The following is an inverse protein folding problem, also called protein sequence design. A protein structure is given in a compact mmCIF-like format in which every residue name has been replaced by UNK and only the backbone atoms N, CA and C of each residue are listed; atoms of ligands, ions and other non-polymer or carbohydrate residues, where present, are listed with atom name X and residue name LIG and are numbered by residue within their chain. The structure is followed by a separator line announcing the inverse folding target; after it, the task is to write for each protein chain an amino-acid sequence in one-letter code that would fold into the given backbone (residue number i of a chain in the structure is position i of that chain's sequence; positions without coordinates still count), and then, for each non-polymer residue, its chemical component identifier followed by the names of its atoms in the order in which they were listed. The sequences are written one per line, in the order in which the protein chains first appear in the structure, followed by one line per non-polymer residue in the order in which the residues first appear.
data_IF_377994772721
#
_entry.id   IF_377994772721
#
_cell.length_a   1.000
_cell.length_b   1.000
_cell.length_c   1.000
_cell.angle_alpha   90.00
_cell.angle_beta   90.00
_cell.angle_gamma   90.00
#
_symmetry.space_group_name_H-M   'P 1'
#
loop_
_entity.id
_entity.type
_entity.pdbx_description
1 polymer ?
#
# COMPACT_ATOMS: atom_id res chain seq x y z
N UNK A 1 -9.13 -33.08 -33.94
CA UNK A 1 -9.21 -31.95 -33.83
C UNK A 1 -8.47 -31.23 -32.51
N UNK A 2 -7.95 -30.27 -32.98
CA UNK A 2 -6.79 -29.46 -31.97
C UNK A 2 -7.38 -28.40 -31.54
N UNK A 3 -7.90 -27.80 -30.24
CA UNK A 3 -8.41 -26.52 -30.07
C UNK A 3 -7.44 -25.70 -30.13
N UNK A 4 -7.69 -24.52 -30.66
CA UNK A 4 -6.83 -23.59 -30.67
C UNK A 4 -6.99 -22.57 -29.63
N UNK A 5 -6.14 -22.34 -28.81
CA UNK A 5 -6.27 -21.20 -27.74
C UNK A 5 -5.67 -20.03 -28.48
N UNK A 6 -6.81 -18.94 -28.94
CA UNK A 6 -6.98 -17.80 -29.02
C UNK A 6 -6.69 -16.91 -28.60
N UNK A 7 -5.60 -17.11 -26.97
CA UNK A 7 -5.88 -15.29 -26.27
C UNK A 7 -4.74 -14.44 -26.87
N UNK A 8 -5.34 -13.66 -27.73
CA UNK A 8 -5.27 -12.36 -27.78
C UNK A 8 -4.33 -11.80 -26.61
N UNK A 9 -3.14 -11.68 -26.40
CA UNK A 9 -2.87 -11.08 -25.23
C UNK A 9 -2.84 -9.32 -25.70
N UNK A 10 -2.98 -8.64 -24.83
CA UNK A 10 -3.20 -7.20 -24.74
C UNK A 10 -2.23 -6.45 -24.66
N UNK A 11 -1.37 -6.09 -25.65
CA UNK A 11 0.39 -5.76 -25.58
C UNK A 11 0.45 -4.63 -24.78
N UNK A 12 -0.95 -3.47 -24.31
CA UNK A 12 -0.69 -2.75 -23.58
C UNK A 12 -0.38 -3.17 -22.13
N UNK A 13 -1.09 -4.25 -21.68
CA UNK A 13 -0.75 -4.89 -20.49
C UNK A 13 1.13 -5.26 -20.07
N UNK A 14 1.63 -5.66 -21.12
CA UNK A 14 2.68 -5.84 -21.71
C UNK A 14 3.76 -5.00 -20.98
N UNK A 15 3.41 -3.77 -22.05
CA UNK A 15 4.35 -2.58 -21.90
C UNK A 15 4.05 -1.98 -20.08
N UNK A 16 3.26 -1.77 -19.37
CA UNK A 16 3.00 -1.10 -18.20
C UNK A 16 4.08 -1.90 -17.10
N UNK A 17 4.35 -3.40 -17.59
CA UNK A 17 4.55 -4.38 -16.32
C UNK A 17 5.75 -4.47 -16.15
N UNK A 18 6.96 -3.90 -16.84
CA UNK A 18 8.17 -3.61 -16.38
C UNK A 18 8.86 -2.69 -15.83
N UNK A 19 8.23 -1.23 -16.17
CA UNK A 19 8.86 -0.09 -14.80
C UNK A 19 8.05 -0.54 -13.59
N UNK A 20 6.62 -0.75 -13.54
CA UNK A 20 6.27 -0.90 -12.17
C UNK A 20 6.91 -2.20 -11.53
N UNK A 21 7.20 -3.54 -11.97
CA UNK A 21 7.89 -4.73 -11.68
C UNK A 21 9.47 -3.91 -10.55
N UNK A 22 9.76 -3.14 -11.50
CA UNK A 22 11.37 -2.23 -10.98
C UNK A 22 10.95 -1.46 -9.68
N UNK A 23 10.09 -0.62 -9.72
CA UNK A 23 9.82 0.67 -8.78
C UNK A 23 8.91 -0.41 -7.60
N UNK A 24 8.11 -1.60 -7.81
CA UNK A 24 7.98 -2.59 -6.54
C UNK A 24 9.06 -3.36 -5.94
N UNK A 25 10.26 -3.51 -6.44
CA UNK A 25 11.00 -4.63 -6.21
C UNK A 25 11.92 -3.25 -5.52
N UNK A 26 12.38 -2.00 -5.66
CA UNK A 26 12.88 -0.93 -4.25
C UNK A 26 12.18 -0.87 -3.11
N UNK A 27 11.31 -1.45 -2.98
CA UNK A 27 10.29 -0.99 -1.75
C UNK A 27 10.19 -2.85 -1.33
N UNK A 28 10.93 -3.79 -2.14
CA UNK A 28 11.47 -4.87 -1.16
C UNK A 28 12.30 -5.15 -0.92
N UNK A 29 12.18 -5.42 0.75
CA UNK A 29 13.55 -5.72 1.65
C UNK A 29 14.06 -7.16 1.01
N UNK A 30 15.36 -7.15 0.75
CA UNK A 30 16.09 -8.53 -0.02
C UNK A 30 16.44 -9.69 1.52
N UNK A 31 15.34 -10.99 1.01
CA UNK A 31 16.13 -11.75 2.48
C UNK A 31 17.35 -11.47 2.87
N UNK A 32 17.23 -11.45 4.57
CA UNK A 32 18.18 -11.89 5.87
C UNK A 32 18.54 -13.23 5.32
N UNK A 33 19.47 -13.68 4.78
CA UNK A 33 19.70 -15.25 4.55
C UNK A 33 18.91 -16.36 5.28
N UNK A 34 18.72 -17.69 4.60
CA UNK A 34 18.22 -18.32 5.10
C UNK A 34 19.12 -18.71 6.32
N UNK A 35 17.90 -18.37 8.06
CA UNK A 35 18.39 -19.18 9.03
C UNK A 35 18.28 -20.64 9.05
N UNK A 36 19.73 -21.24 9.12
CA UNK A 36 20.06 -22.70 8.80
C UNK A 36 19.80 -23.39 9.67
N UNK A 37 18.93 -24.13 8.81
CA UNK A 37 17.84 -25.49 10.08
C UNK A 37 19.52 -25.92 10.44
N UNK A 38 19.20 -26.11 12.16
CA UNK A 38 20.05 -26.85 12.87
C UNK A 38 19.75 -28.81 12.43
N UNK A 39 20.29 -29.11 11.67
CA UNK A 39 20.65 -30.26 11.23
C UNK A 39 21.96 -31.51 12.26
N UNK A 40 21.90 -32.02 12.57
CA UNK A 40 22.69 -33.04 13.41
C UNK A 40 23.69 -33.03 12.32
N UNK A 41 24.79 -33.81 12.77
CA UNK A 41 25.82 -34.01 11.84
C UNK A 41 26.00 -35.47 11.22
N UNK A 42 26.51 -35.56 10.13
CA UNK A 42 26.60 -36.73 9.40
C UNK A 42 28.13 -36.72 8.72
N UNK A 43 29.02 -37.30 8.98
CA UNK A 43 30.29 -37.13 8.54
C UNK A 43 30.59 -37.91 6.81
N UNK A 44 31.04 -36.90 6.23
CA UNK A 44 32.17 -37.56 5.21
C UNK A 44 32.53 -36.47 4.78
N UNK A 45 34.03 -37.18 4.67
CA UNK A 45 35.17 -35.87 3.28
C UNK A 45 35.57 -36.45 2.07
N UNK A 46 35.47 -35.27 1.37
CA UNK A 46 36.64 -35.71 -0.09
C UNK A 46 36.06 -34.00 -0.82
N UNK A 47 37.05 -33.27 -1.15
CA UNK A 47 37.98 -32.96 -1.52
C UNK A 47 37.84 -32.56 -3.57
N UNK A 48 38.67 -31.51 -3.34
CA UNK A 48 39.40 -31.20 -5.06
C UNK A 48 37.92 -30.79 -5.14
N UNK A 49 38.15 -29.21 -6.60
CA UNK A 49 39.62 -28.21 -6.67
C UNK A 49 39.33 -27.85 -8.05
N UNK A 50 39.74 -26.72 -8.51
CA UNK A 50 39.65 -26.16 -9.85
C UNK A 50 38.67 -24.90 -9.93
N UNK A 51 39.05 -23.89 -9.93
CA UNK A 51 38.38 -22.54 -11.10
C UNK A 51 39.16 -22.95 -12.22
N UNK A 52 39.16 -22.25 -13.36
CA UNK A 52 39.63 -21.07 -13.52
C UNK A 52 38.47 -20.09 -14.39
N UNK A 53 38.93 -18.68 -14.30
CA UNK A 53 37.78 -17.50 -15.08
C UNK A 53 37.87 -17.69 -16.19
N UNK A 54 36.74 -16.75 -17.17
CA UNK A 54 36.38 -16.37 -18.14
C UNK A 54 35.63 -15.40 -18.09
N UNK A 55 35.68 -13.69 -18.06
CA UNK A 55 35.91 -13.26 -19.32
C UNK A 55 35.03 -12.15 -19.79
N UNK A 56 35.22 -10.89 -19.88
CA UNK A 56 34.49 -9.72 -19.94
C UNK A 56 34.24 -9.57 -21.77
N UNK A 57 32.77 -9.52 -21.98
CA UNK A 57 32.82 -8.63 -23.27
C UNK A 57 31.45 -7.86 -23.68
N UNK A 58 31.89 -6.67 -23.60
CA UNK A 58 30.09 -5.96 -23.89
C UNK A 58 29.98 -5.65 -25.41
N UNK A 59 28.79 -6.28 -25.76
CA UNK A 59 29.03 -5.44 -27.50
C UNK A 59 27.77 -4.41 -27.56
N UNK A 60 27.90 -3.86 -27.82
CA UNK A 60 27.37 -2.43 -28.44
C UNK A 60 26.13 -2.84 -29.48
N UNK A 61 25.15 -2.65 -30.14
CA UNK A 61 24.22 -2.93 -30.90
C UNK A 61 24.26 -1.66 -31.37
N UNK A 62 24.74 -0.80 -32.04
CA UNK A 62 24.18 0.51 -32.85
C UNK A 62 23.63 -0.03 -34.17
N UNK A 63 22.63 0.26 -34.42
CA UNK A 63 21.59 -0.40 -35.66
C UNK A 63 22.06 1.47 -35.98
N UNK A 64 22.46 1.55 -37.64
CA UNK A 64 22.58 2.56 -38.66
C UNK A 64 22.23 2.17 -39.64
N UNK A 65 20.89 2.29 -40.13
CA UNK A 65 20.38 2.36 -41.52
C UNK A 65 19.87 4.28 -42.34
N UNK A 66 20.36 4.14 -43.31
CA UNK A 66 20.52 5.53 -44.13
C UNK A 66 18.99 4.98 -44.99
N UNK A 67 18.11 5.16 -44.65
CA UNK A 67 16.88 5.47 -45.76
C UNK A 67 16.98 6.53 -46.88
N UNK A 68 17.63 6.21 -48.04
CA UNK A 68 17.28 7.43 -48.76
C UNK A 68 15.85 7.64 -49.60
N UNK A 69 15.11 8.86 -49.54
CA UNK A 69 14.05 8.98 -49.86
C UNK A 69 13.96 9.77 -51.07
N UNK A 70 13.85 9.92 -52.66
CA UNK A 70 13.95 10.30 -53.46
C UNK A 70 13.34 11.49 -54.04
N UNK A 71 13.19 12.41 -54.23
CA UNK A 71 12.77 13.90 -54.04
C UNK A 71 11.43 13.58 -55.13
N UNK A 72 10.68 14.76 -54.96
CA UNK A 72 9.35 15.14 -55.70
C UNK A 72 8.97 16.32 -55.25
N UNK A 73 9.50 17.51 -56.78
CA UNK A 73 9.14 18.85 -56.09
C UNK A 73 7.64 18.93 -56.51
N UNK A 74 7.14 19.69 -55.36
CA UNK A 74 6.08 20.35 -55.36
C UNK A 74 5.88 22.05 -54.24
N UNK A 75 5.93 22.89 -55.12
CA UNK A 75 6.15 24.05 -54.38
C UNK A 75 4.41 24.80 -54.41
N UNK A 76 4.16 24.55 -53.00
CA UNK A 76 3.01 25.08 -52.55
C UNK A 76 3.32 26.35 -51.53
N UNK A 77 2.91 27.42 -51.46
CA UNK A 77 3.48 28.35 -50.54
C UNK A 77 2.22 28.20 -49.94
N UNK A 78 2.51 27.91 -48.92
CA UNK A 78 1.33 27.39 -47.28
C UNK A 78 2.82 27.41 -46.15
N UNK A 79 2.63 28.91 -45.41
CA UNK A 79 3.90 29.59 -44.71
C UNK A 79 3.76 28.04 -43.34
N UNK A 80 4.36 27.46 -42.93
CA UNK A 80 4.50 26.53 -41.62
C UNK A 80 3.69 27.05 -40.41
N UNK A 81 2.32 26.45 -40.06
CA UNK A 81 1.98 26.57 -38.95
C UNK A 81 2.90 27.14 -37.96
N UNK A 82 3.60 28.07 -37.14
CA UNK A 82 4.05 27.82 -36.20
C UNK A 82 4.10 26.43 -35.42
N UNK A 83 5.11 25.23 -35.00
CA UNK A 83 4.84 24.67 -34.15
C UNK A 83 4.45 25.39 -32.72
N UNK A 84 3.38 24.28 -31.81
CA UNK A 84 3.31 24.59 -30.62
C UNK A 84 4.44 24.84 -29.39
N UNK A 85 4.88 25.92 -29.42
CA UNK A 85 5.77 26.34 -28.21
C UNK A 85 5.64 25.50 -27.23
N UNK A 86 6.05 23.87 -26.77
CA UNK A 86 6.13 22.98 -25.56
C UNK A 86 5.88 23.70 -24.39
N UNK A 87 6.29 24.71 -24.39
CA UNK A 87 7.07 25.48 -23.12
C UNK A 87 5.89 26.33 -22.50
N UNK A 88 4.91 26.81 -23.57
CA UNK A 88 3.54 27.98 -23.82
C UNK A 88 2.19 26.75 -23.21
N UNK A 89 2.45 25.58 -23.72
CA UNK A 89 1.49 24.54 -23.20
C UNK A 89 1.85 23.73 -21.95
N UNK A 90 2.84 23.89 -21.23
CA UNK A 90 3.33 23.20 -20.12
C UNK A 90 3.18 24.42 -18.91
N UNK A 91 3.31 25.65 -19.20
CA UNK A 91 3.12 26.76 -18.53
C UNK A 91 1.48 26.64 -18.18
N UNK A 92 0.60 26.89 -19.39
CA UNK A 92 -1.03 26.58 -19.42
C UNK A 92 -1.21 25.61 -17.84
N UNK A 93 -0.87 24.55 -18.08
CA UNK A 93 -1.37 23.56 -17.80
C UNK A 93 -0.42 23.85 -15.70
N UNK A 94 0.56 24.18 -15.80
CA UNK A 94 0.75 24.32 -14.47
C UNK A 94 0.32 25.40 -13.50
N UNK A 95 -0.16 26.61 -13.51
CA UNK A 95 -0.93 27.67 -13.20
C UNK A 95 -2.16 26.99 -12.48
N UNK A 96 -2.50 26.40 -12.86
CA UNK A 96 -4.62 25.76 -11.89
C UNK A 96 -4.26 24.85 -11.40
N UNK A 97 -2.47 23.90 -11.62
CA UNK A 97 -2.65 22.97 -10.53
C UNK A 97 -1.63 23.38 -9.00
N UNK A 98 -1.20 24.67 -9.48
CA UNK A 98 -0.69 25.23 -7.91
C UNK A 98 -1.60 25.63 -7.51
N UNK A 99 -2.66 26.15 -7.54
CA UNK A 99 -3.80 27.02 -7.34
C UNK A 99 -4.42 25.87 -6.30
N UNK A 100 -4.69 24.72 -6.96
CA UNK A 100 -5.60 23.11 -6.35
C UNK A 100 -4.53 22.64 -5.71
N UNK A 101 -3.15 22.94 -4.91
CA UNK A 101 -2.02 22.56 -4.56
C UNK A 101 -2.19 23.59 -3.26
N UNK A 102 -2.49 24.43 -3.58
CA UNK A 102 -2.32 25.26 -2.26
C UNK A 102 -3.59 25.57 -1.52
N UNK A 103 -4.80 25.51 -2.24
CA UNK A 103 -6.18 25.40 -1.85
C UNK A 103 -6.05 24.29 -0.86
N UNK A 104 -5.82 22.88 -1.20
CA UNK A 104 -5.57 21.51 -0.84
C UNK A 104 -4.48 21.58 0.73
N UNK A 105 -3.48 22.17 0.47
CA UNK A 105 -2.79 22.43 1.81
C UNK A 105 -3.72 23.57 3.18
N UNK A 106 -4.45 24.21 2.38
CA UNK A 106 -4.81 25.25 3.71
C UNK A 106 -6.40 24.72 4.03
N UNK A 107 -7.15 23.93 3.28
CA UNK A 107 -7.60 22.88 3.15
C UNK A 107 -7.46 21.56 4.81
N UNK A 108 -5.69 21.29 4.68
CA UNK A 108 -5.60 20.37 5.45
C UNK A 108 -4.66 20.86 6.72
N UNK A 109 -4.23 22.02 6.53
CA UNK A 109 -3.26 22.84 7.76
C UNK A 109 -4.35 23.49 8.72
N UNK A 110 -5.27 24.13 7.74
CA UNK A 110 -5.85 25.44 8.87
C UNK A 110 -7.48 25.43 8.03
N UNK A 111 -7.85 24.99 7.39
CA UNK A 111 -9.53 24.59 7.31
C UNK A 111 -10.13 24.15 8.24
N UNK A 112 -11.89 24.49 8.27
CA UNK A 112 -12.62 23.87 9.23
C UNK A 112 -12.34 22.52 9.54
N UNK A 113 -12.77 21.86 10.54
CA UNK A 113 -12.67 20.38 10.54
C UNK A 113 -13.41 19.56 9.40
N UNK A 114 -14.36 19.97 9.18
CA UNK A 114 -15.00 19.19 7.77
C UNK A 114 -14.36 19.62 6.57
N UNK A 115 -13.68 21.05 6.36
CA UNK A 115 -13.36 21.02 4.57
C UNK A 115 -11.82 20.41 4.98
N UNK A 116 -11.16 20.37 6.12
CA UNK A 116 -10.12 19.11 6.09
C UNK A 116 -10.54 17.48 5.40
N UNK A 117 -11.58 17.13 6.28
CA UNK A 117 -11.97 16.12 6.60
C UNK A 117 -12.72 15.59 4.60
N UNK A 118 -13.17 16.97 4.12
CA UNK A 118 -13.63 17.03 2.97
C UNK A 118 -12.23 16.66 1.48
N UNK A 119 -11.16 17.31 2.33
CA UNK A 119 -10.18 17.35 1.67
C UNK A 119 -9.34 15.88 1.07
N UNK A 120 -9.97 15.19 2.67
CA UNK A 120 -8.81 13.78 2.52
C UNK A 120 -9.87 12.90 1.91
N UNK A 121 -11.83 13.29 1.51
CA UNK A 121 -12.58 12.44 0.81
C UNK A 121 -12.55 12.40 -0.42
N UNK A 122 -11.61 14.00 -0.90
CA UNK A 122 -11.57 14.21 -2.43
C UNK A 122 -10.27 13.63 -2.70
N UNK A 123 -9.11 13.33 -1.91
CA UNK A 123 -7.92 12.24 -2.09
C UNK A 123 -8.24 11.20 -2.48
N UNK A 124 -9.10 10.56 -1.44
CA UNK A 124 -9.26 9.39 -1.23
C UNK A 124 -10.08 9.17 -2.90
N UNK A 125 -11.02 9.74 -3.30
CA UNK A 125 -11.74 9.39 -4.19
C UNK A 125 -11.17 9.53 -5.47
N UNK A 126 -10.12 10.16 -5.65
CA UNK A 126 -9.12 10.55 -6.81
C UNK A 126 -8.75 9.32 -7.17
N UNK A 127 -8.13 8.52 -5.60
CA UNK A 127 -7.21 7.01 -5.91
C UNK A 127 -8.25 6.43 -6.20
N UNK A 128 -9.60 6.27 -5.57
CA UNK A 128 -10.62 4.74 -5.51
C UNK A 128 -11.27 4.92 -6.48
N UNK A 129 -11.85 6.08 -6.87
CA UNK A 129 -12.96 5.89 -8.28
C UNK A 129 -12.35 5.42 -9.56
N UNK A 130 -10.86 5.99 -9.79
CA UNK A 130 -10.42 5.11 -11.18
C UNK A 130 -9.81 3.86 -11.06
N UNK A 131 -9.55 3.22 -10.11
CA UNK A 131 -9.05 2.10 -10.11
C UNK A 131 -10.49 1.11 -10.27
N UNK A 132 -11.64 1.26 -8.90
CA UNK A 132 -12.60 1.02 -9.19
C UNK A 132 -13.47 0.92 -10.46
N UNK A 133 -13.22 1.83 -10.84
CA UNK A 133 -13.98 1.72 -12.46
C UNK A 133 -13.21 0.67 -13.64
N UNK A 134 -11.77 -0.03 -13.34
CA UNK A 134 -11.47 -0.86 -13.92
C UNK A 134 -11.95 -2.43 -13.38
N UNK A 135 -12.19 -2.66 -11.45
CA UNK A 135 -12.21 -3.61 -10.87
C UNK A 135 -12.58 -3.41 -9.62
N UNK A 136 -14.00 -3.68 -9.48
CA UNK A 136 -14.73 -2.90 -8.07
C UNK A 136 -14.44 -3.49 -6.89
N UNK A 137 -13.47 -4.69 -6.91
CA UNK A 137 -12.77 -5.44 -5.75
C UNK A 137 -11.76 -4.50 -5.45
N UNK A 138 -10.91 -3.69 -6.39
CA UNK A 138 -9.74 -2.57 -5.97
C UNK A 138 -10.26 -1.42 -5.04
N UNK A 139 -11.32 -0.88 -5.12
CA UNK A 139 -11.81 0.00 -3.93
C UNK A 139 -11.79 -0.91 -2.70
N UNK A 140 -11.79 -1.81 -2.45
CA UNK A 140 -11.02 -2.39 -1.10
C UNK A 140 -10.00 -2.65 -0.85
N UNK A 141 -8.57 -2.61 -2.04
CA UNK A 141 -7.44 -3.17 -2.05
C UNK A 141 -6.85 -2.22 -2.29
N UNK A 142 -6.39 -2.58 -4.11
CA UNK A 142 -5.54 -1.38 -4.33
C UNK A 142 -5.67 0.14 -4.13
N UNK A 143 -7.22 0.60 -4.29
CA UNK A 143 -7.40 1.71 -4.35
C UNK A 143 -7.44 2.04 -2.55
N UNK A 144 -7.58 1.17 -1.68
CA UNK A 144 -7.47 1.54 -0.50
C UNK A 144 -6.15 1.37 -0.16
N UNK A 145 -5.26 1.13 -0.41
CA UNK A 145 -3.65 1.70 0.12
C UNK A 145 -3.27 2.80 -0.75
N UNK A 146 -3.85 3.21 -2.05
CA UNK A 146 -3.21 4.56 -2.65
C UNK A 146 -4.33 5.74 -2.10
N UNK A 147 -5.26 5.35 -2.03
CA UNK A 147 -5.97 6.41 -1.17
C UNK A 147 -5.06 6.80 -0.17
N UNK A 148 -4.83 5.88 0.84
CA UNK A 148 -3.97 6.11 2.18
C UNK A 148 -2.91 6.88 2.07
N UNK A 149 -2.28 6.33 0.62
CA UNK A 149 -0.96 6.75 0.49
C UNK A 149 -1.22 7.92 0.14
N UNK A 150 -1.65 8.69 -0.68
CA UNK A 150 -2.16 9.70 -1.23
C UNK A 150 -2.29 10.51 -0.32
N UNK A 151 -3.13 10.44 0.85
CA UNK A 151 -3.45 10.79 2.16
C UNK A 151 -2.19 11.49 3.04
N UNK A 152 -1.27 10.66 2.89
CA UNK A 152 -0.47 10.69 3.93
C UNK A 152 0.63 11.36 3.62
N UNK A 153 1.00 11.34 1.70
CA UNK A 153 1.91 12.21 1.64
C UNK A 153 1.47 13.72 1.03
N UNK A 154 -0.13 13.87 0.72
CA UNK A 154 -0.88 14.83 0.82
C UNK A 154 -0.38 15.97 2.12
N UNK A 155 -0.32 14.97 3.51
CA UNK A 155 -0.59 15.50 4.75
C UNK A 155 1.21 15.66 4.88
N UNK A 156 2.29 15.14 4.38
CA UNK A 156 3.53 15.28 4.81
C UNK A 156 3.99 16.77 3.88
N UNK A 157 3.38 17.04 2.21
CA UNK A 157 3.72 18.46 2.13
C UNK A 157 3.09 18.80 2.14
N UNK A 158 1.83 19.01 2.94
CA UNK A 158 0.65 20.21 3.34
C UNK A 158 1.10 20.12 5.11
N UNK A 159 2.47 20.18 5.52
CA UNK A 159 2.96 20.02 6.85
C UNK A 159 4.28 20.38 6.53
N UNK A 160 4.78 20.53 5.93
CA UNK A 160 6.70 20.81 5.90
C UNK A 160 7.11 19.46 6.77
N UNK A 161 6.48 18.24 6.93
CA UNK A 161 6.89 17.39 7.19
C UNK A 161 8.05 16.94 7.56
N UNK A 162 8.91 16.60 6.13
CA UNK A 162 9.78 16.89 5.63
C UNK A 162 10.96 17.96 5.11
N UNK A 163 11.66 17.57 5.86
CA UNK A 163 13.15 18.99 4.95
C UNK A 163 12.90 19.08 3.55
N UNK A 164 13.45 20.19 2.97
CA UNK A 164 13.43 20.29 1.61
C UNK A 164 14.33 19.10 1.46
N UNK A 165 14.77 18.38 0.51
CA UNK A 165 15.48 17.04 -0.04
C UNK A 165 16.25 17.23 -0.18
N UNK A 166 17.75 17.84 0.72
CA UNK A 166 19.09 17.62 0.08
C UNK A 166 19.46 16.24 0.20
N UNK A 167 19.54 16.43 -1.47
CA UNK A 167 20.20 15.08 -2.05
C UNK A 167 21.49 14.49 -1.25
N UNK A 168 22.20 15.45 -1.24
CA UNK A 168 23.82 15.10 -0.64
C UNK A 168 23.56 14.63 0.76
N UNK A 169 22.31 14.81 1.74
CA UNK A 169 22.50 14.57 2.88
C UNK A 169 21.48 13.27 3.06
N UNK A 170 21.33 13.10 2.24
CA UNK A 170 20.21 11.47 1.66
C UNK A 170 21.11 10.85 1.22
N UNK A 171 22.79 11.02 0.91
CA UNK A 171 23.21 10.04 0.43
C UNK A 171 24.12 9.23 1.43
N UNK A 172 23.70 9.73 2.70
CA UNK A 172 25.07 9.22 4.17
C UNK A 172 23.41 8.55 5.25
N UNK A 173 23.70 7.70 5.39
CA UNK A 173 23.14 6.60 6.53
C UNK A 173 22.70 7.35 7.40
N UNK A 174 24.10 8.53 7.99
CA UNK A 174 23.29 9.43 9.23
C UNK A 174 22.64 10.78 8.64
N UNK A 175 22.89 11.28 7.54
CA UNK A 175 21.81 11.94 7.41
C UNK A 175 19.76 11.31 7.18
N UNK A 176 20.06 10.53 6.42
CA UNK A 176 18.65 10.03 6.89
C UNK A 176 18.21 9.54 8.36
N UNK A 177 19.09 9.10 9.64
CA UNK A 177 18.46 8.86 10.75
C UNK A 177 18.53 10.16 11.36
N UNK A 178 19.53 11.87 11.17
CA UNK A 178 18.95 12.25 11.61
C UNK A 178 17.66 13.19 11.48
N UNK A 179 17.17 13.33 10.00
CA UNK A 179 15.98 13.45 9.22
C UNK A 179 15.15 12.88 10.18
N UNK A 180 15.03 11.47 9.98
CA UNK A 180 13.72 10.58 10.76
C UNK A 180 13.78 10.80 12.32
N UNK A 181 14.66 11.37 13.03
CA UNK A 181 14.69 11.63 14.00
C UNK A 181 14.41 12.66 15.19
N UNK A 182 14.60 13.63 13.74
CA UNK A 182 13.87 15.16 14.06
C UNK A 182 12.06 15.19 14.03
N UNK A 183 11.74 13.84 13.44
CA UNK A 183 9.99 14.14 13.21
C UNK A 183 9.69 14.32 14.61
N UNK A 184 8.35 15.24 14.52
CA UNK A 184 7.45 14.86 16.16
C UNK A 184 6.77 13.71 15.70
N UNK A 185 6.10 13.42 16.71
CA UNK A 185 5.19 12.09 16.54
C UNK A 185 4.34 12.20 15.50
N UNK A 186 3.58 13.35 15.54
CA UNK A 186 2.67 13.67 14.77
C UNK A 186 3.26 13.34 13.10
N UNK A 187 4.56 13.68 12.73
CA UNK A 187 5.43 13.80 11.48
C UNK A 187 5.63 12.08 11.40
N UNK A 188 5.85 11.26 12.57
CA UNK A 188 6.06 10.05 12.62
C UNK A 188 4.92 8.78 11.98
N UNK A 189 3.90 9.86 12.16
CA UNK A 189 2.11 8.81 11.83
C UNK A 189 2.70 9.20 10.57
N UNK A 190 2.20 10.50 10.06
CA UNK A 190 2.10 10.85 8.56
C UNK A 190 3.00 10.06 7.48
N UNK A 191 4.14 9.60 7.96
CA UNK A 191 5.25 9.07 7.34
C UNK A 191 4.86 7.61 7.40
N UNK A 192 4.47 7.15 8.43
CA UNK A 192 4.19 5.80 8.77
C UNK A 192 2.81 5.56 8.02
N UNK A 193 1.80 6.38 7.58
CA UNK A 193 0.40 6.65 6.96
C UNK A 193 1.24 6.91 5.29
N UNK A 194 1.63 7.24 5.03
CA UNK A 194 2.37 7.36 3.63
C UNK A 194 2.83 5.64 3.51
N UNK A 195 4.10 4.98 4.09
CA UNK A 195 4.74 4.11 3.84
C UNK A 195 3.34 2.94 3.90
N UNK A 196 2.49 3.12 4.75
CA UNK A 196 1.42 1.88 4.99
C UNK A 196 0.62 1.82 3.41
N UNK A 197 -0.02 2.94 2.93
CA UNK A 197 -0.45 2.71 1.97
C UNK A 197 0.17 2.59 0.73
N UNK A 198 1.55 2.87 0.42
CA UNK A 198 2.05 2.55 -0.65
C UNK A 198 2.25 1.03 -0.38
N UNK A 199 2.94 0.65 0.80
CA UNK A 199 3.61 -1.18 0.53
C UNK A 199 1.61 -1.55 0.42
N UNK A 200 1.17 -1.11 0.81
CA UNK A 200 -0.55 -1.95 0.68
C UNK A 200 -0.62 -2.01 -0.79
N UNK A 201 -0.53 -0.79 -1.69
CA UNK A 201 -1.18 -0.94 -2.61
C UNK A 201 -0.39 -1.43 -3.73
N UNK A 202 0.62 -1.79 -3.38
CA UNK A 202 2.46 -2.12 -3.99
C UNK A 202 2.11 -3.59 -3.94
N UNK A 203 2.03 -4.19 -2.55
CA UNK A 203 1.83 -5.62 -2.10
C UNK A 203 0.55 -6.42 -3.02
N UNK A 204 -0.66 -5.58 -3.40
CA UNK A 204 -2.21 -6.29 -3.81
C UNK A 204 -1.79 -5.82 -5.33
N UNK A 205 -1.37 -5.42 -6.03
CA UNK A 205 -0.95 -5.04 -7.20
C UNK A 205 -0.03 -6.10 -7.84
N UNK A 206 1.17 -6.01 -6.84
CA UNK A 206 2.04 -7.11 -7.23
C UNK A 206 1.51 -8.81 -7.15
N UNK A 207 0.81 -9.02 -6.29
CA UNK A 207 0.31 -9.83 -6.34
C UNK A 207 -1.11 -10.54 -7.47
N UNK A 208 -1.64 -9.22 -7.84
CA UNK A 208 -2.61 -9.88 -8.80
C UNK A 208 -1.81 -9.68 -9.79
N UNK A 209 -0.72 -9.69 -10.32
CA UNK A 209 -0.08 -9.71 -11.68
C UNK A 209 0.86 -10.88 -11.60
N UNK A 210 1.19 -10.91 -10.23
CA UNK A 210 2.41 -12.56 -9.95
C UNK A 210 1.41 -13.87 -9.35
N UNK A 211 0.51 -13.63 -9.12
CA UNK A 211 0.18 -15.37 -8.27
C UNK A 211 -1.18 -14.85 -10.08
N UNK A 212 -0.91 -16.77 -10.67
CA UNK A 212 -1.77 -17.10 -11.36
C UNK A 212 -3.18 -17.35 -11.23
N UNK A 213 -4.05 -17.31 -11.57
CA UNK A 213 -5.56 -16.91 -11.76
C UNK A 213 -6.16 -15.73 -10.68
N UNK A 214 -5.49 -15.25 -10.31
CA UNK A 214 -6.03 -13.87 -9.26
C UNK A 214 -6.65 -12.59 -9.94
N UNK A 215 -5.77 -12.55 -11.10
CA UNK A 215 -6.58 -11.79 -12.06
C UNK A 215 -8.02 -12.09 -12.33
N UNK A 216 -8.20 -13.57 -13.11
CA UNK A 216 -9.40 -13.95 -13.47
C UNK A 216 -10.43 -14.22 -11.99
N UNK A 217 -10.28 -14.36 -10.82
CA UNK A 217 -10.94 -14.44 -10.36
C UNK A 217 -11.85 -12.77 -10.09
N UNK A 218 -10.76 -11.83 -9.71
CA UNK A 218 -11.19 -10.69 -9.84
C UNK A 218 -12.20 -10.08 -10.98
N UNK A 219 -11.90 -10.47 -12.31
CA UNK A 219 -12.52 -10.09 -13.41
C UNK A 219 -14.03 -11.00 -12.83
N UNK A 220 -14.36 -12.43 -12.59
CA UNK A 220 -15.64 -13.28 -12.25
C UNK A 220 -16.20 -12.39 -10.69
N UNK A 221 -15.37 -11.74 -10.04
CA UNK A 221 -16.37 -10.93 -9.15
C UNK A 221 -16.39 -9.89 -9.75
N UNK A 222 -16.29 -8.89 -10.64
CA UNK A 222 -16.63 -7.95 -11.31
C UNK A 222 -18.12 -7.87 -12.44
N UNK A 223 -18.78 -9.06 -12.37
CA UNK A 223 -19.47 -10.06 -13.29
C UNK A 223 -20.66 -9.82 -12.94
N UNK A 224 -21.81 -8.58 -14.18
CA UNK A 224 -23.45 -8.26 -13.29
C UNK A 224 -23.17 -6.88 -12.84
N UNK A 225 -21.70 -6.42 -12.97
CA UNK A 225 -21.62 -5.06 -12.28
C UNK A 225 -21.64 -3.75 -13.15
N UNK A 226 -22.56 -3.42 -13.53
CA UNK A 226 -22.00 -1.62 -14.61
C UNK A 226 -21.12 -0.71 -13.32
N UNK A 227 -20.78 0.00 -14.67
CA UNK A 227 -19.45 0.80 -14.34
C UNK A 227 -20.13 2.20 -13.44
N UNK A 228 -21.36 2.39 -13.65
CA UNK A 228 -22.00 3.41 -12.94
C UNK A 228 -22.26 3.20 -11.36
N UNK A 229 -22.75 1.67 -11.50
CA UNK A 229 -23.11 1.12 -9.88
C UNK A 229 -21.72 1.41 -9.02
N UNK A 230 -20.70 1.46 -10.12
CA UNK A 230 -19.55 1.44 -8.90
C UNK A 230 -19.02 2.63 -8.66
N UNK A 231 -19.38 3.60 -8.90
CA UNK A 231 -19.18 5.38 -8.01
C UNK A 231 -20.14 5.23 -7.22
N UNK A 232 -21.01 4.99 -6.56
CA UNK A 232 -21.61 4.99 -5.18
C UNK A 232 -21.07 3.79 -4.24
N UNK A 233 -20.21 3.12 -4.73
CA UNK A 233 -19.78 2.63 -4.06
C UNK A 233 -18.33 3.40 -3.72
N UNK A 234 -17.45 3.47 -4.25
CA UNK A 234 -16.05 4.29 -4.40
C UNK A 234 -16.14 5.36 -3.51
N UNK A 235 -17.43 6.28 -3.89
CA UNK A 235 -17.85 7.28 -3.28
C UNK A 235 -17.88 7.13 -1.62
N UNK A 236 -18.39 6.16 -1.37
CA UNK A 236 -18.65 5.55 0.28
C UNK A 236 -17.42 5.03 0.46
N UNK A 237 -16.85 4.14 0.07
CA UNK A 237 -15.67 3.96 0.47
C UNK A 237 -14.46 4.84 0.80
N UNK A 238 -14.43 6.09 -0.23
CA UNK A 238 -13.35 7.10 -0.47
C UNK A 238 -14.07 7.95 1.42
N UNK A 239 -15.29 7.66 1.31
CA UNK A 239 -15.44 8.89 2.52
C UNK A 239 -14.79 7.68 4.27
N UNK A 240 -14.99 6.61 3.86
CA UNK A 240 -14.39 5.72 4.66
C UNK A 240 -12.91 6.14 4.89
N UNK A 241 -12.16 6.25 4.05
CA UNK A 241 -10.97 6.13 4.02
C UNK A 241 -10.65 7.41 4.43
N UNK A 242 -11.23 8.77 4.10
CA UNK A 242 -11.13 9.90 4.51
C UNK A 242 -11.05 9.86 6.09
N UNK A 243 -11.88 9.23 6.70
CA UNK A 243 -12.31 9.07 8.11
C UNK A 243 -11.13 8.24 8.83
N UNK A 244 -10.66 7.60 8.45
CA UNK A 244 -9.56 6.58 8.77
C UNK A 244 -8.13 7.55 8.85
N UNK A 245 -8.17 8.54 7.81
CA UNK A 245 -6.88 8.92 7.95
C UNK A 245 -6.85 10.56 8.66
N UNK A 246 -8.12 10.90 8.95
CA UNK A 246 -8.42 12.31 9.56
C UNK A 246 -7.70 12.50 10.68
N UNK A 247 -7.31 11.10 11.98
CA UNK A 247 -6.74 10.93 13.35
C UNK A 247 -5.38 11.70 13.31
N UNK A 248 -4.44 11.36 11.74
CA UNK A 248 -3.07 12.01 11.51
C UNK A 248 -3.34 13.82 11.41
N UNK A 249 -3.85 13.90 10.17
CA UNK A 249 -4.39 15.79 9.57
C UNK A 249 -4.87 16.27 11.20
N UNK A 250 -5.49 15.72 12.19
CA UNK A 250 -5.78 16.09 13.22
C UNK A 250 -4.33 16.14 14.40
N UNK A 251 -3.62 14.90 14.51
CA UNK A 251 -2.18 15.45 15.18
C UNK A 251 -1.67 16.20 14.86
N UNK A 252 -1.02 16.57 13.10
CA UNK A 252 -0.54 17.62 12.60
C UNK A 252 -0.90 19.11 13.14
N UNK A 253 -2.23 19.26 12.99
CA UNK A 253 -2.94 20.45 13.56
C UNK A 253 -2.38 20.56 14.69
N UNK A 254 -2.45 19.72 15.67
CA UNK A 254 -2.16 19.97 16.95
C UNK A 254 -0.92 20.46 17.38
N UNK A 255 0.31 19.53 16.48
CA UNK A 255 1.54 20.18 16.38
C UNK A 255 1.87 21.95 15.93
N UNK A 256 0.83 21.90 14.31
CA UNK A 256 1.01 23.73 14.37
C UNK A 256 0.83 24.60 14.91
N UNK A 257 -0.50 24.17 15.81
CA UNK A 257 -0.67 25.22 16.73
C UNK A 257 -0.23 25.37 18.28
N UNK A 258 0.74 24.94 18.42
CA UNK A 258 2.33 25.27 19.15
C UNK A 258 1.62 25.27 20.59
N UNK A 259 1.40 24.29 21.27
CA UNK A 259 1.01 24.24 22.40
C UNK A 259 0.32 25.42 23.73
N UNK A 260 0.08 26.57 23.01
CA UNK A 260 -0.83 27.20 23.01
C UNK A 260 -2.10 27.37 23.70
N UNK A 261 -2.33 27.67 24.62
CA UNK A 261 -3.97 27.00 25.31
C UNK A 261 -5.00 27.98 24.71
N UNK A 262 -4.68 28.91 23.14
CA UNK A 262 -6.27 29.73 22.80
C UNK A 262 -7.12 28.77 22.57
N UNK A 263 -7.79 28.73 23.17
CA UNK A 263 -9.47 28.00 22.86
C UNK A 263 -9.23 26.85 23.06
N UNK A 264 -9.94 26.28 24.49
CA UNK A 264 -10.34 25.20 24.70
C UNK A 264 -9.65 23.65 25.06
N UNK A 265 -9.90 22.70 25.91
CA UNK A 265 -9.34 21.60 26.52
C UNK A 265 -8.55 21.17 25.47
N UNK A 266 -7.22 20.96 25.38
CA UNK A 266 -6.38 20.24 24.30
C UNK A 266 -6.17 19.58 24.95
N UNK A 267 -6.37 17.74 24.62
CA UNK A 267 -5.39 16.78 25.24
C UNK A 267 -4.34 16.74 24.71
N UNK A 268 -3.13 17.21 24.71
CA UNK A 268 -1.82 16.69 24.19
C UNK A 268 -1.09 16.23 25.81
N UNK A 269 -0.81 14.34 24.88
CA UNK A 269 0.01 13.64 25.99
C UNK A 269 0.94 13.00 25.00
N UNK A 270 2.33 14.15 24.97
CA UNK A 270 3.30 13.86 23.88
C UNK A 270 4.03 11.94 24.28
N UNK A 271 4.24 11.67 25.42
CA UNK A 271 4.50 9.91 25.76
C UNK A 271 3.75 8.72 25.15
N UNK A 272 2.30 9.31 25.36
CA UNK A 272 1.07 8.76 24.68
C UNK A 272 1.40 8.74 23.16
N UNK A 273 1.42 9.95 22.35
CA UNK A 273 1.65 9.52 20.90
C UNK A 273 2.88 9.04 21.03
N UNK A 274 4.04 9.11 21.62
CA UNK A 274 5.17 7.77 21.54
C UNK A 274 5.08 6.49 21.34
N UNK A 275 3.78 6.45 22.22
CA UNK A 275 3.63 4.81 22.34
C UNK A 275 2.52 4.59 21.32
N UNK A 276 1.60 5.63 20.75
CA UNK A 276 1.08 5.68 19.21
C UNK A 276 1.89 5.58 17.93
N UNK A 277 2.82 6.30 18.11
CA UNK A 277 3.73 5.84 16.87
C UNK A 277 4.38 4.71 16.86
N UNK A 278 4.59 3.97 17.79
CA UNK A 278 5.22 2.32 18.12
C UNK A 278 4.14 2.00 17.66
N UNK A 279 2.82 1.37 18.18
CA UNK A 279 1.70 1.23 18.00
C UNK A 279 1.01 0.93 16.01
N UNK A 280 1.73 1.90 15.71
CA UNK A 280 1.76 2.19 14.25
C UNK A 280 2.73 1.78 13.39
N UNK A 281 3.48 1.57 14.06
CA UNK A 281 4.97 0.88 13.18
C UNK A 281 5.28 -0.17 13.23
N UNK A 282 4.50 -1.40 14.69
CA UNK A 282 4.45 -2.38 15.06
C UNK A 282 3.28 -2.95 14.27
N UNK A 283 2.22 -2.28 13.84
CA UNK A 283 1.01 -3.01 13.27
C UNK A 283 1.51 -3.04 11.74
N UNK A 284 2.21 -2.28 10.91
CA UNK A 284 2.47 -1.84 9.79
C UNK A 284 3.89 -2.91 9.36
N UNK A 285 4.87 -3.43 10.16
CA UNK A 285 6.21 -3.96 10.22
C UNK A 285 5.24 -5.83 10.20
N UNK A 286 4.41 -5.68 11.02
CA UNK A 286 3.78 -7.48 11.69
C UNK A 286 3.05 -7.50 10.30
N UNK A 287 2.07 -6.65 9.81
CA UNK A 287 1.66 -6.95 8.44
C UNK A 287 2.32 -7.38 7.13
N UNK A 288 3.05 -6.50 7.26
CA UNK A 288 3.84 -6.56 6.13
C UNK A 288 4.58 -8.09 5.82
N UNK A 289 5.32 -8.03 7.35
CA UNK A 289 5.98 -9.48 7.43
C UNK A 289 4.94 -10.73 7.52
N UNK A 290 3.48 -10.68 7.68
CA UNK A 290 2.59 -11.59 7.39
C UNK A 290 2.38 -12.01 6.14
N UNK A 291 2.10 -10.88 5.19
CA UNK A 291 1.50 -11.04 3.92
C UNK A 291 2.67 -11.25 3.01
N UNK A 292 4.13 -10.78 3.35
CA UNK A 292 5.33 -11.48 2.88
C UNK A 292 5.24 -12.89 3.05
N UNK A 293 4.81 -13.27 4.10
CA UNK A 293 5.01 -14.74 4.61
C UNK A 293 3.94 -15.64 3.53
N UNK A 294 2.93 -15.52 3.60
CA UNK A 294 1.53 -15.97 2.89
C UNK A 294 1.76 -15.51 1.83
N UNK A 295 2.61 -14.64 1.03
CA UNK A 295 2.79 -14.34 -0.18
C UNK A 295 4.02 -15.64 -0.73
N UNK A 296 5.03 -15.79 -0.33
CA UNK A 296 5.85 -16.61 -0.09
C UNK A 296 5.65 -17.91 -0.08
N UNK A 297 4.70 -18.41 0.82
CA UNK A 297 4.11 -19.99 0.54
C UNK A 297 3.10 -19.96 -0.90
N UNK A 298 2.39 -19.03 -0.94
CA UNK A 298 1.54 -19.37 -2.45
C UNK A 298 2.01 -19.35 -3.53
N UNK A 299 3.46 -18.74 -3.67
CA UNK A 299 4.28 -18.63 -5.09
C UNK A 299 5.20 -19.97 -4.98
N UNK A 300 5.21 -20.39 -3.81
CA UNK A 300 5.87 -21.32 -4.18
C UNK A 300 5.16 -23.42 -4.38
N UNK A 301 4.11 -23.17 -3.27
CA UNK A 301 2.94 -24.41 -3.19
C UNK A 301 2.67 -23.67 -5.44
N UNK A 302 2.30 -24.66 -6.11
CA UNK A 302 2.39 -24.54 -7.54
C UNK A 302 0.54 -24.23 -7.69
N UNK A 303 -0.21 -23.94 -6.37
CA UNK A 303 -1.24 -23.74 -6.02
C UNK A 303 -1.95 -22.99 -7.37
N UNK A 304 -2.80 -23.53 -8.35
CA UNK A 304 -3.48 -23.29 -9.56
C UNK A 304 -4.62 -22.70 -8.59
N UNK A 305 -5.36 -20.98 -8.78
CA UNK A 305 -6.31 -20.88 -8.11
C UNK A 305 -7.52 -21.34 -8.85
N UNK A 306 -7.29 -22.54 -9.25
CA UNK A 306 -8.43 -23.27 -10.14
C UNK A 306 -9.44 -24.08 -9.33
N UNK A 307 -10.32 -23.44 -9.95
CA UNK A 307 -11.92 -23.84 -9.40
C UNK A 307 -12.33 -25.43 -9.14
N UNK A 308 -11.72 -26.53 -9.52
CA UNK A 308 -12.39 -27.61 -9.22
C UNK A 308 -11.81 -27.77 -7.84
N UNK A 309 -13.07 -28.06 -7.15
CA UNK A 309 -13.30 -28.74 -6.12
C UNK A 309 -13.20 -30.20 -5.35
N UNK A 310 -12.49 -30.83 -5.87
CA UNK A 310 -12.00 -32.18 -4.95
C UNK A 310 -10.93 -32.02 -4.33
N UNK A 311 -10.68 -32.11 -2.92
CA UNK A 311 -10.28 -31.48 -1.60
C UNK A 311 -8.14 -31.04 -2.01
N UNK A 312 -8.39 -29.78 -2.05
CA UNK A 312 -7.07 -29.23 -2.11
C UNK A 312 -6.50 -29.21 -0.32
N UNK A 313 -5.17 -29.75 -0.70
CA UNK A 313 -4.26 -30.09 0.64
C UNK A 313 -4.45 -28.37 0.97
N UNK A 314 -4.37 -28.14 2.36
CA UNK A 314 -4.24 -26.66 3.12
C UNK A 314 -2.62 -26.64 2.91
N UNK A 315 -2.20 -25.49 2.04
CA UNK A 315 -1.51 -24.89 1.48
C UNK A 315 -1.55 -23.63 2.27
N UNK A 316 -0.92 -23.46 3.38
CA UNK A 316 -1.40 -21.91 4.23
C UNK A 316 0.32 -22.20 5.39
N UNK A 317 0.44 -20.82 5.70
CA UNK A 317 1.72 -20.37 6.76
C UNK A 317 1.12 -20.75 8.16
N UNK A 318 1.91 -21.50 8.53
CA UNK A 318 1.56 -22.02 9.99
C UNK A 318 2.57 -21.93 10.86
N UNK A 319 3.69 -21.31 10.50
CA UNK A 319 4.56 -20.62 11.39
C UNK A 319 5.01 -19.39 11.40
N UNK A 320 6.22 -18.87 11.79
CA UNK A 320 6.42 -16.97 12.49
C UNK A 320 5.26 -16.73 12.80
N UNK A 321 4.62 -15.45 12.33
CA UNK A 321 3.42 -14.36 12.63
C UNK A 321 2.26 -15.23 12.80
N UNK A 322 2.33 -16.33 12.09
CA UNK A 322 0.94 -17.41 11.70
C UNK A 322 1.12 -17.82 13.14
N UNK A 323 2.22 -18.38 14.36
CA UNK A 323 2.06 -18.76 15.31
C UNK A 323 1.36 -17.90 16.21
N UNK A 324 1.40 -16.73 15.76
CA UNK A 324 1.03 -15.89 16.97
C UNK A 324 -0.86 -15.68 17.75
N UNK A 325 -1.19 -15.63 15.73
CA UNK A 325 -2.67 -15.59 15.33
C UNK A 325 -2.91 -16.09 14.35
N UNK A 326 -4.06 -16.68 13.97
CA UNK A 326 -4.31 -17.08 12.70
C UNK A 326 -4.87 -16.19 11.29
N UNK A 327 -4.62 -14.51 11.99
CA UNK A 327 -4.73 -13.63 11.02
C UNK A 327 -4.03 -12.61 11.34
N UNK A 328 -2.13 -12.63 11.28
CA UNK A 328 -1.70 -11.92 11.65
C UNK A 328 -1.46 -10.36 10.94
N UNK A 329 -1.77 -10.75 9.97
CA UNK A 329 -2.01 -9.39 8.66
C UNK A 329 -3.22 -8.53 9.18
N UNK A 330 -4.22 -8.97 10.13
CA UNK A 330 -5.37 -8.16 10.53
C UNK A 330 -5.06 -7.66 11.46
N UNK A 331 -4.25 -8.41 12.04
CA UNK A 331 -3.68 -7.85 13.42
C UNK A 331 -3.03 -7.04 13.51
N UNK A 332 -2.17 -6.72 12.63
CA UNK A 332 -1.26 -5.95 11.79
C UNK A 332 -1.77 -4.36 11.53
N UNK A 333 -2.94 -4.78 10.90
CA UNK A 333 -3.84 -3.82 10.55
C UNK A 333 -4.63 -2.65 12.21
N UNK A 334 -5.29 -3.63 12.48
CA UNK A 334 -5.86 -2.93 13.91
C UNK A 334 -4.87 -2.43 14.53
N UNK A 335 -3.61 -2.91 14.70
CA UNK A 335 -2.71 -1.67 15.85
C UNK A 335 -2.20 -0.79 14.73
N UNK A 336 -1.59 -0.83 13.38
CA UNK A 336 -1.61 0.22 12.44
C UNK A 336 -2.75 1.43 13.43
N UNK A 337 -4.04 1.18 12.67
CA UNK A 337 -5.30 2.50 12.82
C UNK A 337 -5.73 2.46 14.19
N UNK A 338 -4.98 1.39 15.54
CA UNK A 338 -5.18 2.10 16.87
C UNK A 338 -4.08 3.08 16.72
N UNK A 339 -2.77 2.92 16.33
CA UNK A 339 -1.61 3.55 16.56
C UNK A 339 -1.75 5.21 16.37
N UNK A 340 -2.76 5.06 14.69
CA UNK A 340 -3.33 6.98 14.03
C UNK A 340 -4.19 7.63 14.80
N UNK A 341 -5.38 6.77 15.27
CA UNK A 341 -6.46 6.82 15.94
C UNK A 341 -5.88 7.85 17.60
N UNK A 342 -5.02 6.68 18.29
CA UNK A 342 -4.77 7.41 19.50
C UNK A 342 -4.06 8.24 19.27
N UNK A 343 -2.72 8.37 18.32
CA UNK A 343 -2.13 9.61 18.61
C UNK A 343 -2.85 11.02 17.86
N UNK A 344 -3.70 10.52 17.11
CA UNK A 344 -4.69 11.84 16.87
C UNK A 344 -5.51 12.54 17.84
N UNK A 345 -6.03 11.88 18.81
CA UNK A 345 -6.67 11.68 20.06
C UNK A 345 -5.50 12.66 20.75
N UNK A 346 -4.70 11.65 21.39
CA UNK A 346 -3.86 12.61 22.09
C UNK A 346 -2.83 13.56 21.70
N UNK A 347 -2.77 13.88 20.43
CA UNK A 347 -2.40 15.09 19.06
C UNK A 347 -2.42 16.44 19.77
N UNK A 348 -3.62 16.61 20.15
CA UNK A 348 -4.33 17.91 20.70
C UNK A 348 -5.16 18.53 19.56
N UNK A 349 -4.82 18.27 18.61
CA UNK A 349 -5.78 18.83 17.60
C UNK A 349 -7.47 18.61 17.58
N UNK A 350 -7.77 17.46 18.16
CA UNK A 350 -8.91 16.79 17.98
C UNK A 350 -9.87 17.79 19.24
N UNK A 351 -9.32 18.28 20.37
CA UNK A 351 -10.00 19.53 21.55
C UNK A 351 -11.80 18.73 21.24
N UNK A 352 -12.53 19.79 21.35
CA UNK A 352 -13.82 19.27 21.90
C UNK A 352 -14.78 19.33 20.43
N UNK A 353 -13.82 19.44 19.52
CA UNK A 353 -14.46 19.76 18.01
C UNK A 353 -15.50 18.62 17.81
N UNK A 354 -16.76 18.33 17.40
CA UNK A 354 -17.36 17.04 16.93
C UNK A 354 -17.06 16.47 15.49
N UNK A 355 -16.51 17.27 14.89
CA UNK A 355 -16.06 16.43 13.46
C UNK A 355 -15.09 15.84 13.79
N UNK A 356 -14.27 16.15 14.46
CA UNK A 356 -12.72 15.37 14.75
C UNK A 356 -13.43 13.94 15.24
N UNK A 357 -13.96 13.98 16.15
CA UNK A 357 -14.62 12.69 17.28
C UNK A 357 -15.45 11.69 16.07
N UNK A 358 -16.17 12.38 15.52
CA UNK A 358 -16.81 11.58 14.69
C UNK A 358 -16.35 11.19 13.60
N UNK A 359 -15.11 11.81 12.97
CA UNK A 359 -14.81 11.05 11.46
C UNK A 359 -13.73 10.40 12.21
N UNK A 360 -13.23 10.46 12.95
CA UNK A 360 -11.47 9.66 13.79
C UNK A 360 -12.30 8.54 14.01
N UNK A 361 -13.39 8.62 15.16
CA UNK A 361 -14.10 7.32 15.61
C UNK A 361 -14.72 6.85 14.46
N UNK A 362 -15.44 6.86 13.74
CA UNK A 362 -15.88 6.41 12.46
C UNK A 362 -15.59 5.54 11.56
N UNK A 363 -14.12 5.98 11.58
CA UNK A 363 -13.12 5.51 10.81
C UNK A 363 -12.89 4.36 11.54
N UNK A 364 -11.88 4.54 12.98
CA UNK A 364 -11.75 3.78 13.63
C UNK A 364 -12.48 2.41 14.09
N UNK A 365 -13.79 2.83 14.36
CA UNK A 365 -14.72 1.59 14.66
C UNK A 365 -15.17 0.75 12.95
N UNK A 366 -15.18 1.76 12.18
CA UNK A 366 -15.64 1.05 10.74
C UNK A 366 -14.48 -0.29 10.99
N UNK A 367 -13.08 0.55 10.94
CA UNK A 367 -12.07 -0.70 10.57
C UNK A 367 -11.84 -1.89 11.09
N UNK A 368 -12.21 -1.71 12.38
CA UNK A 368 -12.18 -2.77 13.97
C UNK A 368 -13.61 -3.82 12.95
N UNK A 369 -14.77 -3.34 13.25
CA UNK A 369 -16.13 -3.95 12.42
C UNK A 369 -15.71 -4.50 11.51
N UNK A 370 -14.65 -4.35 10.55
CA UNK A 370 -14.52 -4.60 8.88
C UNK A 370 -13.40 -5.80 9.41
N UNK A 371 -12.26 -5.76 10.22
CA UNK A 371 -10.85 -6.53 10.41
C UNK A 371 -11.77 -8.14 10.90
N UNK A 372 -13.03 -7.62 12.12
CA UNK A 372 -13.61 -8.82 13.13
C UNK A 372 -14.36 -9.63 11.73
N UNK A 373 -14.69 -9.03 11.29
CA UNK A 373 -16.06 -9.24 9.94
C UNK A 373 -15.56 -10.52 8.87
N UNK A 374 -14.07 -9.55 8.25
CA UNK A 374 -12.93 -10.63 7.71
C UNK A 374 -12.58 -11.63 7.88
N UNK A 375 -12.28 -11.53 9.34
CA UNK A 375 -11.71 -12.31 10.18
C UNK A 375 -12.57 -13.85 9.98
N UNK A 376 -13.79 -14.21 10.99
CA UNK A 376 -14.72 -14.59 10.54
C UNK A 376 -15.29 -15.02 9.68
N UNK A 377 -15.83 -14.47 8.61
CA UNK A 377 -15.93 -15.14 7.03
C UNK A 377 -14.49 -15.97 6.87
N UNK A 378 -13.10 -15.91 6.97
CA UNK A 378 -12.36 -16.25 6.44
C UNK A 378 -11.99 -17.53 7.12
N UNK A 379 -12.20 -17.66 8.46
CA UNK A 379 -12.46 -18.76 9.57
C UNK A 379 -13.36 -19.65 8.90
N UNK A 380 -14.36 -19.39 8.70
CA UNK A 380 -15.50 -20.12 8.24
C UNK A 380 -15.74 -21.15 6.62
N UNK A 381 -14.38 -20.32 5.82
CA UNK A 381 -14.98 -20.82 4.33
C UNK A 381 -13.15 -21.43 4.50
N UNK A 382 -12.16 -21.11 5.29
CA UNK A 382 -10.54 -22.11 5.48
C UNK A 382 -11.65 -23.64 6.60
N UNK A 383 -12.59 -23.43 7.44
CA UNK A 383 -13.12 -24.83 7.76
C UNK A 383 -14.00 -25.52 6.62
N UNK A 384 -14.71 -24.60 6.01
CA UNK A 384 -15.21 -25.55 4.88
C UNK A 384 -14.37 -26.24 3.93
N UNK A 385 -13.20 -25.57 3.56
CA UNK A 385 -12.30 -26.16 2.70
C UNK A 385 -11.29 -27.47 3.36
N UNK A 386 -10.87 -27.00 4.09
CA UNK A 386 -9.80 -27.86 4.97
C UNK A 386 -10.28 -28.58 6.40
N UNK A 387 -11.06 -28.37 6.54
CA UNK A 387 -11.80 -28.79 7.68
C UNK A 387 -11.64 -30.80 7.80
N UNK A 388 -11.14 -31.57 8.80
CA UNK A 388 -10.69 -32.90 8.95
C UNK A 388 -9.24 -32.94 7.93
N UNK A 389 -8.83 -32.38 7.51
CA UNK A 389 -7.00 -32.39 7.51
C UNK A 389 -6.33 -32.04 8.75
N UNK A 390 -5.76 -33.09 8.55
CA UNK A 390 -4.68 -33.39 9.77
C UNK A 390 -3.56 -32.32 10.17
N UNK A 391 -2.97 -31.59 9.03
CA UNK A 391 -2.09 -30.54 9.46
C UNK A 391 -3.00 -28.82 9.89
N UNK A 392 -4.04 -28.66 9.20
CA UNK A 392 -5.05 -27.79 9.20
C UNK A 392 -5.42 -27.45 10.45
N UNK A 393 -6.14 -28.65 11.03
CA UNK A 393 -6.48 -29.15 12.49
C UNK A 393 -5.23 -29.36 13.88
N UNK A 394 -4.11 -29.53 13.05
CA UNK A 394 -3.26 -29.59 14.20
C UNK A 394 -2.60 -28.04 14.94
N UNK A 395 -2.40 -27.41 13.14
CA UNK A 395 -2.20 -26.34 13.64
C UNK A 395 -3.52 -24.94 14.00
N UNK A 396 -4.66 -24.85 13.67
CA UNK A 396 -5.38 -24.43 14.37
C UNK A 396 -5.80 -24.93 15.79
N UNK A 397 -5.64 -26.32 16.05
CA UNK A 397 -5.42 -26.21 17.89
C UNK A 397 -4.57 -26.15 18.49
N UNK A 398 -3.19 -25.53 17.52
CA UNK A 398 -2.20 -24.54 18.52
C UNK A 398 -2.11 -23.06 18.75
N UNK A 399 -2.80 -22.90 17.28
CA UNK A 399 -3.22 -20.88 17.30
C UNK A 399 -4.46 -21.16 17.47
N UNK A 400 -4.97 -20.90 18.84
CA UNK A 400 -6.25 -20.46 19.20
C UNK A 400 -7.02 -19.09 18.65
N UNK A 401 -5.50 -17.70 19.11
CA UNK A 401 -6.60 -16.93 18.77
C UNK A 401 -6.89 -16.17 17.09
N UNK A 402 -7.44 -15.69 17.19
CA UNK A 402 -7.89 -15.68 15.66
C UNK A 402 -7.45 -13.79 15.50
N UNK A 403 -7.91 -13.22 15.74
CA UNK A 403 -7.62 -11.92 15.16
C UNK A 403 -6.63 -11.24 16.29
N UNK A 404 -6.29 -11.56 17.38
CA UNK A 404 -5.35 -11.34 18.79
C UNK A 404 -4.50 -12.47 19.32
N UNK A 405 -3.18 -12.44 19.47
CA UNK A 405 -3.19 -13.82 20.31
C UNK A 405 -3.48 -14.17 21.37
N UNK A 406 -3.69 -15.10 21.50
CA UNK A 406 -4.25 -15.70 22.72
C UNK A 406 -4.00 -15.31 24.06
N UNK A 407 -3.16 -14.44 24.35
CA UNK A 407 -2.67 -14.20 25.57
C UNK A 407 -3.17 -12.93 25.91
N UNK A 408 -3.19 -12.44 24.57
CA UNK A 408 -4.65 -10.75 24.96
C UNK A 408 -5.79 -11.19 24.84
N UNK A 409 -6.41 -12.37 24.56
CA UNK A 409 -7.37 -12.91 24.98
C UNK A 409 -7.86 -13.84 25.89
N UNK A 410 -7.89 -13.62 26.84
CA UNK A 410 -8.54 -14.47 28.22
C UNK A 410 -10.08 -14.20 28.82
#
# INVERSE_FOLDING_TARGET
MTANDGRKKNPLLSLARRPLLALLLLLWIPDPTPVAAVGRPSTRARSSGRSPAHGLSSSSYRISAPLNVRGGGGSDGSEPEPEPNPAAAAATTAAPLASVASALAGALRSGPHVVGVAALFALSALAVVPLCQVHRGWAFSAGYGAAVALAGLSLLSSFDVLPPIDWTSLTTLGGIRGTIASLSPAGHLAVATALYGMRLTSYILLREFTVDGKSAQTAEADEGWSRAKRVPLALSVSAFYAFLVSPVMYALRGDALGGGAAGGARLKIVPVQWASVGLAYAGLILEAEADRHKYAVKRRSKVRYHREATKKDFVGPTGGTYALCRHPNYFGHVLFWSGLFLGGVTGGGYGMDPTAWISGGLGYWGILSVMRGAAGRLEKKQEESYGGQPMFDEWRGQVRGSLAPSFLGG
#
